data_IF_448746916225
#
_entry.id   IF_448746916225
#
_cell.length_a   1.000
_cell.length_b   1.000
_cell.length_c   1.000
_cell.angle_alpha   90.00
_cell.angle_beta   90.00
_cell.angle_gamma   90.00
#
_symmetry.space_group_name_H-M   'P 1'
#
loop_
_entity.id
_entity.type
_entity.pdbx_description
1 polymer ?
#
# COMPACT_ATOMS: atom_id res chain seq x y z
N UNK A 1 -54.99 5.58 11.40
CA UNK A 1 -55.52 4.49 10.13
C UNK A 1 -54.33 4.26 10.08
N UNK A 2 -53.47 2.82 9.34
CA UNK A 2 -53.03 2.10 9.44
C UNK A 2 -52.76 2.32 7.85
N UNK A 3 -51.94 2.48 7.18
CA UNK A 3 -51.82 2.62 5.64
C UNK A 3 -51.94 1.35 4.95
N UNK A 4 -51.77 1.13 3.98
CA UNK A 4 -52.29 0.30 2.87
C UNK A 4 -51.27 -0.88 2.76
N UNK A 5 -51.57 -2.27 2.56
CA UNK A 5 -51.01 -3.43 2.73
C UNK A 5 -49.74 -3.12 1.62
N UNK A 6 -48.74 -4.10 1.98
CA UNK A 6 -47.86 -4.25 0.61
C UNK A 6 -47.75 -5.07 -0.41
N UNK A 7 -49.43 -5.95 -0.49
CA UNK A 7 -50.07 -6.38 -1.58
C UNK A 7 -50.89 -5.62 -2.11
N UNK A 8 -51.47 -4.87 -1.76
CA UNK A 8 -51.88 -3.52 -2.31
C UNK A 8 -51.22 -2.63 -2.73
N UNK A 9 -50.23 -2.47 -2.27
CA UNK A 9 -48.94 -1.38 -3.58
C UNK A 9 -48.54 -2.04 -4.35
N UNK A 10 -48.16 -3.42 -4.17
CA UNK A 10 -48.30 -3.99 -5.89
C UNK A 10 -48.73 -4.20 -6.35
N UNK A 11 -49.95 -4.29 -6.09
CA UNK A 11 -51.18 -4.64 -7.37
C UNK A 11 -51.39 -3.46 -7.72
N UNK A 12 -51.41 -2.14 -7.39
CA UNK A 12 -51.65 -1.02 -7.76
C UNK A 12 -50.28 -0.04 -8.62
N UNK A 13 -48.97 -0.58 -8.21
CA UNK A 13 -48.36 0.06 -8.97
C UNK A 13 -48.52 0.06 -10.35
N UNK A 14 -48.07 0.97 -11.13
CA UNK A 14 -48.00 1.21 -12.53
C UNK A 14 -47.05 0.26 -13.15
N UNK A 15 -47.76 -0.01 -14.29
CA UNK A 15 -46.76 -1.28 -14.65
C UNK A 15 -45.29 -0.40 -15.30
N UNK A 16 -44.47 -0.83 -14.48
CA UNK A 16 -43.06 -0.55 -15.02
C UNK A 16 -43.05 0.09 -16.35
N UNK A 17 -43.07 1.60 -16.53
CA UNK A 17 -42.18 1.99 -18.07
C UNK A 17 -40.92 1.40 -17.88
N UNK A 18 -40.70 0.78 -18.79
CA UNK A 18 -39.50 0.14 -19.22
C UNK A 18 -38.79 0.97 -20.09
N UNK A 19 -38.17 2.06 -19.01
CA UNK A 19 -37.24 3.16 -19.42
C UNK A 19 -36.03 2.16 -20.05
N UNK A 20 -36.31 2.37 -21.34
CA UNK A 20 -35.25 1.72 -21.84
C UNK A 20 -33.66 2.37 -21.52
N UNK A 21 -32.95 0.92 -20.43
CA UNK A 21 -31.94 1.10 -20.20
C UNK A 21 -30.57 1.82 -21.32
N UNK A 22 -30.66 3.05 -21.22
CA UNK A 22 -29.82 3.76 -22.34
C UNK A 22 -28.63 2.57 -22.19
N UNK A 23 -27.81 2.38 -23.45
CA UNK A 23 -27.25 1.52 -23.15
C UNK A 23 -25.64 2.61 -23.46
N UNK A 24 -25.40 3.77 -22.46
CA UNK A 24 -24.66 4.72 -22.53
C UNK A 24 -24.10 3.75 -20.98
N UNK A 25 -23.49 2.80 -21.02
CA UNK A 25 -22.37 2.34 -20.85
C UNK A 25 -21.14 2.76 -21.53
N UNK A 26 -21.09 3.49 -21.78
CA UNK A 26 -19.90 4.08 -22.58
C UNK A 26 -18.72 3.31 -21.71
N UNK A 27 -17.72 3.73 -22.40
CA UNK A 27 -16.36 2.94 -21.80
C UNK A 27 -16.59 3.79 -19.67
N UNK A 28 -16.69 3.08 -18.89
CA UNK A 28 -16.80 3.53 -17.81
C UNK A 28 -14.90 4.30 -17.19
N UNK A 29 -14.21 3.19 -18.27
CA UNK A 29 -12.94 3.87 -18.31
C UNK A 29 -12.73 5.73 -18.77
N UNK A 30 -13.41 6.29 -19.59
CA UNK A 30 -13.71 7.79 -20.07
C UNK A 30 -13.73 8.74 -18.61
N UNK A 31 -14.26 8.20 -17.12
CA UNK A 31 -14.58 9.74 -16.38
C UNK A 31 -13.07 9.30 -15.96
N UNK A 32 -12.55 10.78 -16.47
CA UNK A 32 -11.46 11.35 -15.60
C UNK A 32 -10.05 10.62 -14.81
N UNK A 33 -9.32 10.82 -15.69
CA UNK A 33 -7.96 10.21 -15.39
C UNK A 33 -7.51 11.24 -14.54
N UNK A 34 -8.82 11.63 -13.41
CA UNK A 34 -7.62 11.73 -11.99
C UNK A 34 -6.38 11.53 -11.74
N UNK A 35 -5.15 12.48 -11.60
CA UNK A 35 -3.79 11.86 -11.23
C UNK A 35 -4.07 10.86 -10.23
N UNK A 36 -3.28 9.68 -10.28
CA UNK A 36 -3.54 9.06 -9.12
C UNK A 36 -2.55 10.00 -7.96
N UNK A 37 -2.92 9.76 -7.10
CA UNK A 37 -2.45 10.13 -5.85
C UNK A 37 -1.03 9.30 -5.50
N UNK A 38 -0.07 9.60 -4.41
CA UNK A 38 0.50 8.86 -4.30
C UNK A 38 0.56 7.46 -3.95
N UNK A 39 -0.48 8.22 -2.89
CA UNK A 39 -1.01 6.90 -1.94
C UNK A 39 -0.82 5.64 -3.07
N UNK A 40 -1.94 5.81 -3.65
CA UNK A 40 -2.75 4.89 -4.95
C UNK A 40 -1.60 4.50 -5.47
N UNK A 41 -0.49 5.28 -6.43
CA UNK A 41 0.99 4.54 -6.34
C UNK A 41 1.62 3.93 -6.14
N UNK A 42 1.60 4.16 -4.70
CA UNK A 42 2.20 3.01 -3.64
C UNK A 42 1.47 1.76 -3.36
N UNK A 43 0.30 2.00 -3.08
CA UNK A 43 -0.64 0.22 -3.27
C UNK A 43 -0.69 -0.51 -4.19
N UNK A 44 -0.54 0.11 -5.52
CA UNK A 44 -0.09 -0.52 -6.75
C UNK A 44 0.86 -0.81 -6.65
N UNK A 45 2.15 -0.37 -6.55
CA UNK A 45 3.77 -0.79 -6.65
C UNK A 45 4.07 -1.65 -5.27
N UNK A 46 2.87 -1.62 -4.06
CA UNK A 46 3.10 -2.62 -2.97
C UNK A 46 2.33 -4.30 -3.68
N UNK A 47 1.39 -3.87 -4.34
CA UNK A 47 0.36 -5.07 -4.60
C UNK A 47 1.36 -5.66 -5.55
N UNK A 48 2.01 -5.30 -6.50
CA UNK A 48 2.91 -5.44 -7.28
C UNK A 48 4.30 -6.50 -7.07
N UNK A 49 4.68 -5.82 -6.10
CA UNK A 49 6.11 -6.53 -5.31
C UNK A 49 5.47 -7.78 -4.41
N UNK A 50 4.25 -7.29 -3.82
CA UNK A 50 3.97 -9.12 -3.25
C UNK A 50 3.72 -10.31 -4.14
N UNK A 51 3.24 -9.56 -5.52
CA UNK A 51 2.94 -10.61 -6.71
C UNK A 51 4.05 -10.98 -7.50
N UNK A 52 5.03 -10.45 -7.61
CA UNK A 52 6.01 -10.79 -8.90
C UNK A 52 7.02 -11.55 -7.68
N UNK A 53 7.67 -12.78 -9.04
CA UNK A 53 8.54 -13.70 -7.47
C UNK A 53 9.82 -12.99 -7.40
N UNK A 54 10.01 -12.02 -8.45
CA UNK A 54 11.81 -11.14 -8.83
C UNK A 54 11.01 -9.99 -7.92
N UNK A 55 12.66 -9.41 -7.40
CA UNK A 55 12.45 -8.04 -6.67
C UNK A 55 12.23 -6.89 -8.23
N UNK A 56 11.41 -5.84 -7.81
CA UNK A 56 10.98 -4.86 -9.05
C UNK A 56 11.67 -3.72 -8.52
N UNK A 57 11.88 -2.85 -9.47
CA UNK A 57 12.73 -1.79 -9.13
C UNK A 57 12.18 -0.65 -7.63
N UNK A 58 13.03 -0.19 -7.49
CA UNK A 58 12.37 0.44 -6.01
C UNK A 58 11.88 1.88 -6.37
N UNK A 59 10.78 2.55 -5.35
CA UNK A 59 10.29 3.81 -5.97
C UNK A 59 10.58 4.06 -4.72
N UNK A 60 11.82 5.06 -5.18
CA UNK A 60 12.65 6.08 -3.38
C UNK A 60 12.01 7.09 -3.80
N UNK A 61 11.87 7.41 -5.10
CA UNK A 61 11.20 9.01 -4.89
C UNK A 61 9.76 8.87 -4.13
N UNK A 62 8.91 8.57 -4.57
CA UNK A 62 7.93 8.04 -4.27
C UNK A 62 7.10 7.96 -2.72
N UNK A 63 8.27 7.33 -2.30
CA UNK A 63 8.49 6.60 -0.75
C UNK A 63 9.48 7.63 -0.62
N UNK A 64 10.01 8.88 -0.38
CA UNK A 64 10.16 10.04 -0.34
C UNK A 64 9.21 11.21 0.46
N UNK A 65 8.63 11.55 -1.05
CA UNK A 65 7.52 12.12 -0.96
C UNK A 65 6.65 11.55 0.06
N UNK A 66 5.96 10.19 0.47
CA UNK A 66 5.44 9.83 0.88
C UNK A 66 5.38 10.45 2.79
N UNK A 67 6.81 9.46 2.94
CA UNK A 67 7.21 9.86 4.24
C UNK A 67 7.33 11.65 4.33
N UNK A 68 7.76 12.25 3.89
CA UNK A 68 7.43 13.63 4.44
C UNK A 68 6.36 14.06 4.38
N UNK A 69 5.29 13.23 3.36
CA UNK A 69 3.82 14.15 3.37
C UNK A 69 3.15 13.14 5.21
N UNK A 70 3.60 12.05 5.80
CA UNK A 70 3.34 11.30 6.67
C UNK A 70 4.00 12.47 7.96
N UNK A 71 5.30 12.31 7.98
CA UNK A 71 5.69 12.96 9.23
C UNK A 71 4.73 14.68 9.57
N UNK A 72 5.09 15.11 8.36
CA UNK A 72 3.94 16.40 8.38
C UNK A 72 2.83 16.42 9.23
N UNK A 73 2.07 15.44 8.38
CA UNK A 73 0.99 15.25 8.66
C UNK A 73 0.76 14.41 10.32
N UNK A 74 1.48 13.74 10.70
CA UNK A 74 1.88 13.36 12.03
C UNK A 74 1.88 14.43 12.83
N UNK A 75 3.29 15.37 12.60
CA UNK A 75 3.39 16.79 13.37
C UNK A 75 1.88 17.64 13.50
N UNK A 76 1.43 17.72 12.63
CA UNK A 76 0.29 19.05 12.30
C UNK A 76 -0.85 17.68 13.20
N UNK A 77 -1.16 16.39 13.42
CA UNK A 77 -2.32 16.03 14.30
C UNK A 77 -1.24 16.16 15.97
N UNK A 78 -0.43 15.79 15.74
CA UNK A 78 0.17 15.96 17.37
C UNK A 78 -0.29 17.26 17.77
N UNK A 79 -0.21 18.33 17.06
CA UNK A 79 0.01 19.99 17.69
C UNK A 79 -1.84 19.77 17.92
N UNK A 80 -2.46 19.54 16.48
CA UNK A 80 -4.16 19.98 16.90
C UNK A 80 -4.59 18.88 18.09
N UNK A 81 -4.12 17.50 18.44
CA UNK A 81 -4.42 17.31 19.70
C UNK A 81 -4.03 17.59 21.34
N UNK A 82 -2.72 18.66 20.84
CA UNK A 82 -2.28 19.28 21.90
C UNK A 82 -3.69 20.59 22.37
N UNK A 83 -4.44 21.08 21.51
CA UNK A 83 -4.93 22.15 21.87
C UNK A 83 -6.40 21.92 22.91
N UNK A 84 -6.77 22.14 24.17
CA UNK A 84 -7.34 22.25 24.89
C UNK A 84 -8.67 22.39 24.55
N UNK A 85 -8.95 23.80 23.78
CA UNK A 85 -9.93 24.11 23.09
C UNK A 85 -10.72 23.42 22.46
N UNK A 86 -10.22 22.67 21.45
CA UNK A 86 -10.88 21.77 20.56
C UNK A 86 -11.91 20.70 20.98
N UNK A 87 -13.20 20.95 20.47
CA UNK A 87 -14.65 20.35 20.28
C UNK A 87 -14.12 19.55 19.51
N UNK A 88 -15.88 18.31 20.18
CA UNK A 88 -16.36 17.07 20.13
C UNK A 88 -15.69 16.53 18.87
N UNK A 89 -16.20 17.52 18.07
CA UNK A 89 -16.35 17.40 16.13
C UNK A 89 -15.07 17.37 15.48
N UNK A 90 -14.17 18.24 15.88
CA UNK A 90 -12.89 18.79 15.87
C UNK A 90 -11.84 17.07 16.20
N UNK A 91 -12.35 16.81 17.41
CA UNK A 91 -11.61 15.36 18.02
C UNK A 91 -11.96 14.26 16.95
N UNK A 92 -13.23 14.30 16.66
CA UNK A 92 -13.76 12.84 16.03
C UNK A 92 -12.72 12.89 14.26
N UNK A 93 -12.89 14.42 13.46
CA UNK A 93 -12.10 14.71 12.71
C UNK A 93 -9.82 14.49 13.10
N UNK A 94 -9.71 14.85 14.28
CA UNK A 94 -8.73 14.40 14.66
C UNK A 94 -8.12 12.96 14.52
N UNK A 95 -9.25 12.27 15.56
CA UNK A 95 -9.20 10.76 15.13
C UNK A 95 -9.34 10.06 13.70
N UNK A 96 -9.51 10.66 12.69
CA UNK A 96 -10.33 10.00 11.67
C UNK A 96 -8.83 10.29 10.76
N UNK A 97 -8.13 11.30 10.64
CA UNK A 97 -6.57 11.79 10.26
C UNK A 97 -5.60 11.08 10.96
N UNK A 98 -5.58 10.82 11.92
CA UNK A 98 -4.65 10.02 12.68
C UNK A 98 -4.96 8.43 12.38
N UNK A 99 -5.55 7.90 12.14
CA UNK A 99 -6.15 6.67 11.87
C UNK A 99 -5.67 6.64 10.03
N UNK A 100 -6.15 6.96 9.18
CA UNK A 100 -5.28 7.29 7.81
C UNK A 100 -4.20 7.28 8.27
N UNK A 101 -3.08 8.15 9.02
CA UNK A 101 -1.77 8.11 8.69
C UNK A 101 -1.18 6.74 9.34
N UNK A 102 -1.96 6.69 9.72
CA UNK A 102 -1.39 4.71 10.15
C UNK A 102 -1.37 3.61 9.43
N UNK A 103 -2.92 3.65 8.77
CA UNK A 103 -2.89 2.95 7.41
C UNK A 103 -1.97 3.35 6.20
N UNK A 104 -1.77 4.49 5.86
CA UNK A 104 -0.45 4.49 5.11
C UNK A 104 0.60 4.24 5.88
N UNK A 105 1.34 4.15 7.40
CA UNK A 105 2.52 3.77 7.60
C UNK A 105 2.34 2.39 7.60
N UNK A 106 0.98 2.00 7.71
CA UNK A 106 1.05 0.10 7.43
C UNK A 106 1.59 -0.20 5.84
N UNK A 107 1.21 0.72 5.14
CA UNK A 107 1.19 0.18 3.40
C UNK A 107 2.63 0.50 3.43
N UNK A 108 3.40 1.20 3.68
CA UNK A 108 4.90 2.00 3.66
C UNK A 108 5.70 0.75 4.28
N UNK A 109 5.16 0.40 5.34
CA UNK A 109 6.08 -0.70 6.53
C UNK A 109 6.50 -2.13 5.42
N UNK A 110 4.72 -2.28 5.11
CA UNK A 110 4.76 -3.48 4.42
C UNK A 110 5.20 -3.89 3.26
N UNK A 111 5.02 -2.50 2.29
CA UNK A 111 6.27 -2.78 1.15
C UNK A 111 7.81 -2.86 1.28
N UNK A 112 8.15 -2.03 2.57
CA UNK A 112 9.76 -2.37 2.54
C UNK A 112 10.03 -4.05 3.26
N UNK A 113 9.09 -4.47 4.33
CA UNK A 113 9.64 -5.96 4.70
C UNK A 113 9.16 -6.71 3.58
N UNK A 114 8.53 -6.38 2.39
CA UNK A 114 8.34 -7.44 1.44
C UNK A 114 9.62 -7.36 0.45
N UNK A 115 10.24 -6.01 -0.14
CA UNK A 115 11.20 -6.28 -0.76
C UNK A 115 12.56 -6.81 0.37
N UNK A 116 12.42 -6.64 1.44
CA UNK A 116 13.67 -6.94 2.67
C UNK A 116 13.45 -8.49 2.30
N UNK A 117 12.63 -8.54 2.39
CA UNK A 117 11.95 -10.08 2.57
C UNK A 117 13.10 -11.17 1.07
N UNK A 118 12.60 -10.16 -0.14
CA UNK A 118 12.84 -10.73 -1.40
C UNK A 118 14.25 -11.01 -1.61
N UNK A 119 14.68 -9.82 -0.97
CA UNK A 119 16.47 -9.68 -0.75
C UNK A 119 17.75 -10.21 -0.30
N UNK A 120 17.07 -10.95 0.96
CA UNK A 120 17.57 -12.20 1.47
C UNK A 120 17.32 -13.20 0.77
N UNK A 121 16.35 -13.45 0.73
CA UNK A 121 15.93 -15.09 -0.15
C UNK A 121 17.03 -15.14 -1.17
N UNK A 122 16.89 -14.15 -2.27
CA UNK A 122 17.83 -13.58 -3.40
C UNK A 122 19.27 -13.56 -3.25
N UNK A 123 19.77 -13.52 -1.91
CA UNK A 123 20.96 -11.98 -2.36
C UNK A 123 21.90 -13.51 -2.74
N UNK A 124 22.32 -14.12 -2.96
CA UNK A 124 23.43 -14.53 -4.02
C UNK A 124 22.77 -14.79 -5.44
N UNK A 125 21.78 -14.81 -6.16
CA UNK A 125 21.29 -14.23 -7.39
C UNK A 125 21.37 -12.68 -7.74
N UNK A 126 20.86 -11.51 -6.62
CA UNK A 126 20.90 -10.43 -6.79
C UNK A 126 23.02 -9.85 -6.50
N UNK A 127 23.38 -10.45 -5.43
CA UNK A 127 25.03 -10.23 -5.50
C UNK A 127 25.95 -10.72 -6.98
N UNK A 128 25.48 -11.44 -7.74
CA UNK A 128 25.63 -12.07 -9.01
C UNK A 128 25.34 -11.26 -10.30
N UNK A 129 24.33 -10.90 -10.68
CA UNK A 129 23.76 -10.30 -11.47
C UNK A 129 23.87 -8.41 -10.89
N UNK A 130 24.55 -7.86 -12.17
CA UNK A 130 24.33 -6.56 -11.48
C UNK A 130 23.76 -5.90 -12.63
N UNK A 131 22.49 -6.26 -13.27
CA UNK A 131 21.16 -5.41 -13.73
C UNK A 131 20.33 -5.58 -12.27
N UNK A 132 20.71 -6.32 -11.50
CA UNK A 132 19.71 -6.22 -9.94
C UNK A 132 19.73 -5.06 -9.01
N UNK A 133 21.44 -4.59 -9.45
CA UNK A 133 21.62 -3.53 -8.23
C UNK A 133 20.78 -2.33 -8.91
N UNK A 134 20.35 -2.42 -10.07
CA UNK A 134 19.62 -0.73 -10.46
C UNK A 134 18.38 -0.75 -9.81
N UNK A 135 18.23 -2.19 -9.59
CA UNK A 135 16.53 -2.43 -9.12
C UNK A 135 16.53 -1.94 -7.19
N UNK A 136 17.58 -1.52 -6.68
CA UNK A 136 17.46 -1.93 -5.33
C UNK A 136 18.04 -0.05 -4.80
N UNK A 137 17.30 0.16 -3.78
CA UNK A 137 18.15 1.46 -2.98
C UNK A 137 19.79 1.16 -2.54
N UNK A 138 19.98 2.58 -2.40
CA UNK A 138 21.48 1.92 -1.77
C UNK A 138 21.41 1.59 -0.57
N UNK A 139 20.62 1.76 0.08
CA UNK A 139 20.40 0.79 1.54
C UNK A 139 19.97 -0.44 1.39
N UNK A 140 19.22 -0.49 0.78
CA UNK A 140 18.71 -2.37 -0.08
C UNK A 140 19.72 -2.94 -0.54
N UNK A 141 20.65 -2.68 -1.24
CA UNK A 141 21.99 -2.83 -1.98
C UNK A 141 22.91 -3.23 -0.76
N UNK A 142 23.89 -2.31 0.30
CA UNK A 142 24.17 -2.90 1.53
C UNK A 142 23.61 -4.06 2.50
N UNK A 143 22.13 -3.67 2.32
CA UNK A 143 21.32 -4.91 2.92
C UNK A 143 22.15 -6.59 2.68
N UNK A 144 21.55 -6.49 1.01
CA UNK A 144 21.97 -7.29 0.12
C UNK A 144 23.20 -8.16 0.78
N UNK A 145 23.96 -7.26 0.66
CA UNK A 145 25.66 -7.67 0.94
C UNK A 145 25.75 -8.20 1.75
N UNK A 146 25.64 -7.30 2.95
CA UNK A 146 25.27 -8.11 4.25
C UNK A 146 24.54 -9.74 4.46
N UNK A 147 23.75 -9.97 4.20
CA UNK A 147 22.84 -10.95 3.90
C UNK A 147 23.93 -12.34 3.30
N UNK A 148 24.43 -11.82 1.71
CA UNK A 148 24.91 -12.89 1.50
C UNK A 148 26.40 -13.21 1.66
N UNK A 149 27.40 -12.25 2.43
CA UNK A 149 27.98 -12.64 3.40
C UNK A 149 27.67 -13.43 4.56
N UNK A 150 26.74 -12.90 5.90
CA UNK A 150 26.54 -13.78 6.57
C UNK A 150 25.99 -15.47 6.29
N UNK A 151 25.54 -15.32 4.96
CA UNK A 151 24.36 -16.97 4.53
C UNK A 151 25.77 -17.75 4.05
N UNK A 152 26.89 -17.16 3.10
CA UNK A 152 27.85 -17.42 2.58
C UNK A 152 28.78 -18.13 4.05
N UNK A 153 29.16 -17.40 5.29
CA UNK A 153 29.75 -17.86 6.27
C UNK A 153 28.83 -19.08 7.12
N UNK A 154 27.56 -18.69 7.32
CA UNK A 154 27.21 -20.19 7.75
C UNK A 154 27.16 -21.24 6.93
N UNK A 155 27.00 -21.20 5.23
CA UNK A 155 27.07 -22.42 4.46
C UNK A 155 28.47 -23.24 4.96
N UNK A 156 29.72 -21.99 5.09
CA UNK A 156 31.17 -22.59 4.97
C UNK A 156 31.19 -23.88 6.30
N UNK A 157 30.64 -23.02 7.56
CA UNK A 157 30.19 -23.91 8.81
C UNK A 157 30.12 -24.80 8.88
N UNK A 158 28.59 -24.77 8.08
CA UNK A 158 28.00 -25.89 8.41
C UNK A 158 28.53 -27.21 7.59
N UNK A 159 29.19 -26.81 6.51
CA UNK A 159 29.95 -27.78 5.43
C UNK A 159 30.70 -28.32 6.11
N UNK A 160 31.55 -27.51 7.22
CA UNK A 160 32.66 -28.28 7.59
C UNK A 160 32.05 -29.12 8.72
N UNK A 161 31.30 -29.04 9.45
CA UNK A 161 30.70 -29.65 10.31
C UNK A 161 30.21 -31.07 9.98
N UNK A 162 29.43 -31.24 8.87
CA UNK A 162 29.50 -32.49 8.34
C UNK A 162 29.72 -33.50 7.72
N UNK A 163 31.23 -32.60 7.28
CA UNK A 163 32.17 -33.50 6.93
C UNK A 163 34.02 -34.28 7.87
N UNK A 164 33.26 -33.77 9.21
CA UNK A 164 33.92 -34.76 10.39
C UNK A 164 33.23 -35.85 11.40
#
# INVERSE_FOLDING_TARGET
MAGPSFIDRVRNAAADDDVPIRDDFGPILAQDIAEETSLQQLIRHWTNERHAPDILPAQEHLLGRLLDHIRKQSDDVQLLRADPDSSEEEHFRIILVQTEVERVKFVIRSYIRTRIHKIEKYAQYISATPDMHERLSQGELEHAQRAYRSRKEDWTTTSRSLLR
#
